data_IF_220584738667
#
_entry.id   IF_220584738667
#
_cell.length_a   1.000
_cell.length_b   1.000
_cell.length_c   1.000
_cell.angle_alpha   90.00
_cell.angle_beta   90.00
_cell.angle_gamma   90.00
#
_symmetry.space_group_name_H-M   'P 1'
#
loop_
_entity.id
_entity.type
_entity.pdbx_description
1 polymer ?
#
# COMPACT_ATOMS: atom_id res chain seq x y z
N UNK A 1 29.61 51.68 -44.26
CA UNK A 1 31.17 51.01 -44.46
C UNK A 1 31.67 50.43 -43.14
N UNK A 2 31.69 49.21 -42.33
CA UNK A 2 31.52 48.19 -43.02
C UNK A 2 31.52 46.99 -41.52
N UNK A 3 30.60 46.17 -40.84
CA UNK A 3 30.45 44.73 -42.15
C UNK A 3 31.54 43.67 -42.09
N UNK A 4 31.26 42.54 -41.15
CA UNK A 4 31.46 41.02 -41.03
C UNK A 4 31.81 41.25 -39.35
N UNK A 5 31.43 39.93 -38.50
CA UNK A 5 30.89 38.40 -38.77
C UNK A 5 32.26 37.09 -38.45
N UNK A 6 31.78 37.02 -37.94
CA UNK A 6 32.51 35.25 -37.32
C UNK A 6 32.46 34.53 -36.05
N UNK A 7 31.27 34.14 -35.74
CA UNK A 7 30.97 32.81 -35.59
C UNK A 7 32.07 31.60 -34.81
N UNK A 8 31.22 30.55 -33.84
CA UNK A 8 31.41 29.48 -33.16
C UNK A 8 32.91 29.04 -33.47
N UNK A 9 32.98 28.63 -32.02
CA UNK A 9 33.61 26.66 -31.91
C UNK A 9 33.70 27.06 -30.40
N UNK A 10 32.84 26.41 -29.61
CA UNK A 10 32.71 24.97 -28.91
C UNK A 10 34.70 24.21 -28.47
N UNK A 11 34.84 24.41 -27.39
CA UNK A 11 35.71 23.16 -26.40
C UNK A 11 35.96 21.93 -27.27
N UNK A 12 37.30 21.50 -25.60
CA UNK A 12 36.79 20.92 -24.26
C UNK A 12 37.02 21.16 -23.80
N UNK A 13 36.54 21.38 -22.17
CA UNK A 13 37.55 20.74 -20.97
C UNK A 13 36.83 19.99 -20.80
N UNK A 14 38.19 19.07 -19.86
CA UNK A 14 38.54 17.86 -19.78
C UNK A 14 37.52 17.15 -18.82
N UNK A 15 36.73 16.25 -19.49
CA UNK A 15 35.93 15.18 -18.76
C UNK A 15 36.52 14.65 -17.82
N UNK A 16 36.13 15.18 -16.46
CA UNK A 16 36.22 14.23 -15.30
C UNK A 16 35.00 12.95 -15.56
N UNK A 17 35.97 11.84 -15.51
CA UNK A 17 34.94 10.20 -15.39
C UNK A 17 34.54 10.62 -14.29
N UNK A 18 33.01 11.07 -14.02
CA UNK A 18 32.37 10.32 -12.91
C UNK A 18 31.98 9.03 -13.38
N UNK A 19 33.10 8.07 -12.30
CA UNK A 19 32.50 6.70 -12.78
C UNK A 19 31.32 6.52 -11.79
N UNK A 20 30.03 6.19 -12.90
CA UNK A 20 29.13 5.56 -12.58
C UNK A 20 28.95 4.02 -12.32
N UNK A 21 29.60 3.34 -10.85
CA UNK A 21 29.31 2.78 -9.66
C UNK A 21 28.17 2.66 -9.31
N UNK A 22 27.25 1.89 -9.59
CA UNK A 22 26.21 0.65 -8.81
C UNK A 22 25.89 1.91 -7.87
N UNK A 23 24.65 2.11 -8.09
CA UNK A 23 22.90 1.89 -7.83
C UNK A 23 21.73 1.14 -8.58
N UNK A 24 22.11 0.53 -9.75
CA UNK A 24 21.16 -0.29 -10.25
C UNK A 24 20.67 -1.82 -9.79
N UNK A 25 21.87 -2.25 -8.52
CA UNK A 25 21.59 -3.62 -8.32
C UNK A 25 20.87 -3.94 -6.93
N UNK A 26 20.00 -2.56 -6.06
CA UNK A 26 19.83 -2.96 -4.92
C UNK A 26 17.68 -2.75 -5.44
N UNK A 27 17.67 -4.11 -5.22
CA UNK A 27 15.97 -4.65 -4.15
C UNK A 27 15.14 -3.51 -3.78
N UNK A 28 14.31 -3.61 -4.30
CA UNK A 28 13.39 -2.86 -3.59
C UNK A 28 11.72 -3.72 -3.51
N UNK A 29 11.24 -3.46 -1.98
CA UNK A 29 10.08 -4.30 -1.69
C UNK A 29 9.47 -3.20 -1.19
N UNK A 30 7.97 -3.62 -1.82
CA UNK A 30 6.75 -2.62 -1.39
C UNK A 30 5.74 -3.37 -1.18
N UNK A 31 5.51 -2.81 0.68
CA UNK A 31 4.71 -3.73 1.45
C UNK A 31 3.34 -2.63 1.09
N UNK A 32 2.44 -3.01 0.60
CA UNK A 32 1.37 -2.48 0.38
C UNK A 32 0.14 -3.55 1.35
N UNK A 33 0.06 -2.44 2.67
CA UNK A 33 -0.81 -2.70 3.71
C UNK A 33 -2.52 -2.39 3.39
N UNK A 34 -3.17 -2.74 4.01
CA UNK A 34 -4.36 -2.50 4.32
C UNK A 34 -4.58 -2.15 5.98
N UNK A 35 -5.66 -1.07 6.55
CA UNK A 35 -5.40 -0.51 8.02
C UNK A 35 -6.29 -1.59 8.68
N UNK A 36 -7.60 -1.34 8.22
CA UNK A 36 -8.17 -2.09 9.57
C UNK A 36 -8.91 -2.88 9.39
N UNK A 37 -8.67 -3.33 10.53
CA UNK A 37 -8.63 -5.10 10.93
C UNK A 37 -7.04 -5.76 10.36
N UNK A 38 -6.49 -5.32 9.93
CA UNK A 38 -4.72 -5.79 9.50
C UNK A 38 -3.75 -4.72 10.22
N UNK A 39 -3.47 -3.45 10.44
CA UNK A 39 -2.63 -2.49 10.87
C UNK A 39 -3.04 -2.13 12.60
N UNK A 40 -4.37 -2.23 12.25
CA UNK A 40 -5.05 -1.91 13.22
C UNK A 40 -6.57 -2.47 13.37
N UNK A 41 -6.93 -2.56 15.16
CA UNK A 41 -8.16 -3.23 15.21
C UNK A 41 -9.24 -2.06 15.76
N UNK A 42 -10.38 -1.82 14.74
CA UNK A 42 -11.27 -0.91 15.35
C UNK A 42 -12.61 -1.12 15.06
N UNK A 43 -13.20 -1.85 14.09
CA UNK A 43 -14.52 -2.81 13.54
C UNK A 43 -14.86 -3.61 14.52
N UNK A 44 -13.67 -4.43 14.89
CA UNK A 44 -13.47 -5.57 15.34
C UNK A 44 -13.97 -4.99 16.75
N UNK A 45 -13.60 -4.26 17.66
CA UNK A 45 -13.79 -3.43 18.69
C UNK A 45 -14.94 -3.08 18.90
N UNK A 46 -15.58 -2.34 18.05
CA UNK A 46 -16.49 -1.40 17.95
C UNK A 46 -18.02 -2.82 18.33
N UNK A 47 -17.91 -3.27 17.35
CA UNK A 47 -18.95 -4.88 17.23
C UNK A 47 -18.83 -5.30 18.45
N UNK A 48 -17.66 -5.60 18.82
CA UNK A 48 -17.15 -6.94 19.81
C UNK A 48 -16.86 -8.21 19.29
N UNK A 49 -16.71 -8.32 18.04
CA UNK A 49 -16.67 -9.23 17.60
C UNK A 49 -14.97 -9.86 17.45
N UNK A 50 -14.38 -8.97 17.90
CA UNK A 50 -12.94 -9.59 18.41
C UNK A 50 -12.96 -10.46 19.70
N UNK A 51 -13.64 -9.61 20.38
CA UNK A 51 -12.82 -10.22 21.99
C UNK A 51 -14.41 -11.91 21.91
N UNK A 52 -15.41 -11.76 20.68
CA UNK A 52 -16.16 -13.03 20.67
C UNK A 52 -15.57 -13.98 20.06
N UNK A 53 -13.92 -14.02 19.20
CA UNK A 53 -13.27 -15.14 19.02
C UNK A 53 -11.97 -15.52 19.44
N UNK A 54 -12.44 -15.36 20.94
CA UNK A 54 -11.58 -15.40 21.97
C UNK A 54 -12.44 -16.46 23.32
N UNK A 55 -13.46 -17.35 22.75
CA UNK A 55 -13.90 -18.16 23.64
C UNK A 55 -14.31 -17.19 25.33
N UNK A 56 -14.51 -16.74 25.42
CA UNK A 56 -14.75 -16.00 26.86
C UNK A 56 -13.61 -15.63 27.13
N UNK A 57 -12.21 -15.77 26.68
CA UNK A 57 -11.22 -15.65 27.62
C UNK A 57 -10.67 -13.79 27.30
N UNK A 58 -11.81 -12.98 26.73
CA UNK A 58 -11.51 -11.73 26.66
C UNK A 58 -12.99 -11.12 27.14
N UNK A 59 -13.14 -9.45 28.12
CA UNK A 59 -14.46 -8.91 28.13
C UNK A 59 -14.61 -8.46 26.61
N UNK A 60 -15.68 -8.51 26.31
CA UNK A 60 -16.76 -7.79 25.52
C UNK A 60 -16.74 -6.30 25.44
N UNK A 61 -17.36 -6.05 26.57
CA UNK A 61 -17.35 -4.88 26.67
C UNK A 61 -16.67 -4.05 27.21
N UNK A 62 -16.03 -4.63 27.92
CA UNK A 62 -14.10 -3.77 27.15
C UNK A 62 -13.75 -3.19 26.14
N UNK A 63 -14.07 -4.46 25.48
CA UNK A 63 -13.50 -4.03 24.26
C UNK A 63 -14.08 -3.09 23.14
N UNK A 64 -15.40 -3.38 23.06
CA UNK A 64 -16.61 -2.07 22.94
C UNK A 64 -16.62 -0.73 23.31
N UNK A 65 -16.41 -0.74 24.40
CA UNK A 65 -15.80 0.39 25.39
C UNK A 65 -14.27 1.45 24.43
N UNK A 66 -13.21 0.34 24.40
CA UNK A 66 -12.30 1.02 23.46
C UNK A 66 -12.55 1.62 22.26
N UNK A 67 -13.37 0.36 21.70
CA UNK A 67 -13.29 1.11 20.18
C UNK A 67 -14.04 1.78 20.06
N UNK A 68 -15.20 2.65 20.93
CA UNK A 68 -16.07 4.03 21.07
C UNK A 68 -15.44 5.17 21.77
N UNK A 69 -14.01 4.53 22.58
CA UNK A 69 -13.09 6.03 23.06
C UNK A 69 -11.99 6.47 21.43
N UNK A 70 -11.59 5.58 20.49
CA UNK A 70 -11.00 5.59 19.29
C UNK A 70 -11.85 6.53 18.52
N UNK A 71 -13.58 5.84 18.05
CA UNK A 71 -14.24 6.35 17.18
C UNK A 71 -14.58 8.21 18.09
N UNK A 72 -14.91 8.17 18.97
CA UNK A 72 -14.41 9.77 19.17
C UNK A 72 -13.58 10.31 18.62
N UNK A 73 -12.88 9.90 19.62
CA UNK A 73 -11.18 10.82 19.40
C UNK A 73 -10.66 10.82 17.83
N UNK A 74 -10.70 9.93 16.73
CA UNK A 74 -10.87 9.86 15.61
C UNK A 74 -11.84 10.92 15.23
N UNK A 75 -12.92 10.89 15.36
CA UNK A 75 -13.90 12.34 14.88
C UNK A 75 -13.31 13.72 15.40
N UNK A 76 -13.15 13.64 16.63
CA UNK A 76 -12.85 14.93 17.23
C UNK A 76 -11.43 15.40 16.72
N UNK A 77 -10.34 14.46 16.49
CA UNK A 77 -9.42 15.18 15.82
C UNK A 77 -9.58 15.25 14.20
N UNK A 78 -9.93 15.00 13.57
CA UNK A 78 -10.52 15.03 11.73
C UNK A 78 -11.18 16.69 12.04
N UNK A 79 -12.43 16.75 12.79
CA UNK A 79 -12.97 17.99 12.79
C UNK A 79 -12.48 19.00 13.18
N UNK A 80 -11.71 19.01 14.33
CA UNK A 80 -10.85 20.06 15.36
C UNK A 80 -9.58 20.57 14.33
N UNK A 81 -9.06 19.85 13.64
CA UNK A 81 -7.54 19.77 13.11
C UNK A 81 -7.54 19.23 11.77
N UNK A 82 -8.07 18.59 10.91
CA UNK A 82 -7.80 18.12 9.85
C UNK A 82 -8.70 18.58 9.08
N UNK A 83 -10.09 19.66 9.20
CA UNK A 83 -11.05 20.22 8.24
C UNK A 83 -11.62 19.43 7.74
N UNK A 84 -12.13 18.20 8.87
CA UNK A 84 -12.86 17.43 7.94
C UNK A 84 -14.58 17.59 7.90
N UNK A 85 -14.78 18.02 8.83
CA UNK A 85 -16.71 19.01 8.40
C UNK A 85 -16.29 19.67 7.25
N UNK A 86 -15.74 20.03 6.95
CA UNK A 86 -15.33 21.39 5.28
C UNK A 86 -15.39 20.50 4.48
N UNK A 87 -14.47 19.52 4.72
CA UNK A 87 -13.88 18.69 3.39
C UNK A 87 -14.81 16.87 2.99
N UNK A 88 -15.59 16.32 3.70
CA UNK A 88 -15.81 15.25 4.24
C UNK A 88 -16.28 14.97 2.95
N UNK A 89 -17.06 15.54 2.28
CA UNK A 89 -18.01 14.99 0.87
C UNK A 89 -16.66 15.43 -0.49
N UNK A 90 -15.46 15.47 0.04
CA UNK A 90 -14.93 15.92 -0.55
C UNK A 90 -13.60 15.21 -0.96
N UNK A 91 -13.73 14.03 -0.74
CA UNK A 91 -12.42 12.97 -0.52
C UNK A 91 -11.77 12.91 -1.50
N UNK A 92 -10.66 12.41 -1.61
CA UNK A 92 -9.42 12.17 -2.55
C UNK A 92 -8.91 10.97 -2.44
N UNK A 93 -8.29 10.48 -3.65
CA UNK A 93 -7.76 9.43 -3.21
C UNK A 93 -6.17 8.97 -2.00
N UNK A 94 -5.78 10.61 -2.40
CA UNK A 94 -4.45 11.07 -1.82
C UNK A 94 -4.49 12.85 -1.98
N UNK A 95 -3.58 12.63 -0.99
CA UNK A 95 -3.15 14.21 -0.58
C UNK A 95 -2.96 14.86 -2.14
N UNK A 96 -2.00 14.82 -2.74
CA UNK A 96 -1.13 15.31 -3.46
C UNK A 96 -1.79 14.89 -5.12
N UNK A 97 -3.10 14.42 -5.06
CA UNK A 97 -4.57 14.74 -6.29
C UNK A 97 -4.85 15.60 -6.85
N UNK A 98 -4.52 17.11 -5.89
CA UNK A 98 -4.79 18.43 -6.21
C UNK A 98 -3.83 19.09 -6.29
N UNK A 99 -2.79 18.87 -6.35
CA UNK A 99 -1.34 19.50 -6.34
C UNK A 99 -1.23 20.47 -7.68
N UNK A 100 -1.69 20.52 -8.44
CA UNK A 100 -2.16 21.03 -10.15
C UNK A 100 -3.00 22.47 -9.90
N UNK A 101 -3.70 22.08 -8.89
CA UNK A 101 -4.64 23.63 -8.70
C UNK A 101 -3.50 24.23 -7.42
N UNK A 102 -2.86 23.85 -6.73
CA UNK A 102 -2.40 24.84 -5.77
C UNK A 102 -0.95 25.46 -6.22
N UNK A 103 -1.31 27.26 -5.77
CA UNK A 103 -0.37 28.06 -6.57
C UNK A 103 0.89 28.33 -5.60
N UNK A 104 1.14 27.07 -4.45
CA UNK A 104 2.52 27.34 -3.87
C UNK A 104 2.60 28.79 -3.46
N UNK A 105 1.04 29.59 -2.63
CA UNK A 105 1.09 30.19 -1.70
C UNK A 105 1.17 30.41 -0.18
N UNK A 106 1.79 31.43 0.15
CA UNK A 106 2.10 31.12 1.52
C UNK A 106 0.82 31.21 2.40
N UNK A 107 0.57 30.30 3.15
CA UNK A 107 -0.47 30.23 3.78
C UNK A 107 -0.57 29.98 5.52
N UNK A 108 0.48 30.96 5.66
CA UNK A 108 0.66 31.36 7.47
C UNK A 108 -0.76 31.96 7.79
N UNK A 109 -1.04 33.19 7.12
CA UNK A 109 -1.99 34.18 7.14
C UNK A 109 -3.20 33.53 6.64
N UNK A 110 -3.43 32.69 6.26
CA UNK A 110 -4.85 32.11 5.24
C UNK A 110 -5.57 31.63 6.24
N UNK A 111 -6.65 32.49 6.13
CA UNK A 111 -7.87 32.23 6.84
C UNK A 111 -8.89 30.87 6.62
N UNK A 112 -9.10 29.89 6.65
CA UNK A 112 -9.66 28.53 6.24
C UNK A 112 -11.01 28.84 6.75
N UNK A 113 -11.46 29.84 7.75
CA UNK A 113 -12.85 29.86 7.96
C UNK A 113 -13.85 30.64 7.41
N UNK A 114 -12.98 32.06 6.15
CA UNK A 114 -13.89 33.00 5.33
C UNK A 114 -13.81 32.25 4.22
N UNK A 115 -13.26 30.77 4.02
CA UNK A 115 -12.75 30.43 2.51
C UNK A 115 -14.05 29.57 1.99
N UNK A 116 -15.23 30.09 2.32
CA UNK A 116 -16.11 28.60 1.88
C UNK A 116 -16.35 28.12 1.33
N UNK A 117 -16.15 26.29 1.45
CA UNK A 117 -15.71 25.36 0.25
C UNK A 117 -17.60 25.07 0.02
N UNK A 118 -17.98 25.60 -1.07
CA UNK A 118 -19.37 25.15 -1.30
C UNK A 118 -18.99 24.15 -2.49
N UNK A 119 -18.53 24.28 -3.77
CA UNK A 119 -18.90 23.34 -4.78
C UNK A 119 -17.40 22.84 -5.38
N UNK A 120 -17.11 21.45 -5.21
CA UNK A 120 -15.51 21.32 -5.45
C UNK A 120 -15.07 20.98 -6.63
N UNK A 121 -15.70 21.77 -7.87
CA UNK A 121 -16.26 21.29 -9.30
C UNK A 121 -15.90 22.37 -10.12
N UNK A 122 -15.60 23.44 -9.53
CA UNK A 122 -15.20 24.50 -9.87
C UNK A 122 -13.63 24.28 -9.26
N UNK A 123 -12.71 25.13 -10.20
CA UNK A 123 -11.24 25.46 -9.94
C UNK A 123 -10.71 26.50 -8.53
N UNK A 124 -11.36 27.33 -8.22
CA UNK A 124 -11.26 27.57 -7.46
C UNK A 124 -11.57 26.70 -6.15
N UNK A 125 -12.43 26.18 -5.99
CA UNK A 125 -12.95 25.07 -5.10
C UNK A 125 -11.29 23.70 -4.81
N UNK A 126 -10.95 23.44 -6.03
CA UNK A 126 -10.06 22.63 -6.33
C UNK A 126 -9.01 23.53 -5.61
N UNK A 127 -8.23 25.01 -5.59
CA UNK A 127 -7.80 25.41 -5.14
C UNK A 127 -7.43 25.62 -3.64
N UNK A 128 -8.50 25.55 -3.19
CA UNK A 128 -8.83 26.02 -1.91
C UNK A 128 -8.92 24.54 -0.72
N UNK A 129 -9.39 23.57 -1.59
CA UNK A 129 -9.38 22.06 -1.55
C UNK A 129 -7.35 21.81 -0.92
N UNK A 130 -6.98 21.84 -2.27
CA UNK A 130 -5.54 22.05 -2.25
C UNK A 130 -4.67 22.27 -1.63
N UNK A 131 -5.25 23.67 -0.77
CA UNK A 131 -4.47 24.37 0.37
C UNK A 131 -4.78 23.94 1.46
N UNK A 132 -5.97 23.28 1.90
CA UNK A 132 -6.25 22.27 2.89
C UNK A 132 -5.41 20.88 2.88
N UNK A 133 -5.25 20.14 1.70
CA UNK A 133 -4.35 19.23 1.67
C UNK A 133 -2.51 19.56 2.13
N UNK A 134 -2.30 20.59 1.62
CA UNK A 134 -0.88 21.24 2.28
C UNK A 134 -0.52 20.74 3.08
N UNK A 135 -2.00 21.62 4.32
CA UNK A 135 -1.83 22.28 5.60
C UNK A 135 -1.77 20.69 6.27
N UNK A 136 -2.80 19.98 5.72
CA UNK A 136 -2.80 18.21 6.40
C UNK A 136 -1.56 17.64 6.51
N UNK A 137 -1.10 17.68 5.19
CA UNK A 137 0.12 17.25 4.91
C UNK A 137 1.48 17.42 5.82
N UNK A 138 1.04 18.48 6.20
CA UNK A 138 2.35 19.52 6.95
C UNK A 138 2.20 19.01 8.31
N UNK A 139 1.03 19.21 8.78
CA UNK A 139 0.74 18.69 10.51
C UNK A 139 0.94 17.44 10.21
N UNK A 140 0.77 16.59 9.15
CA UNK A 140 0.88 14.97 9.23
C UNK A 140 2.26 14.76 9.48
N UNK A 141 3.20 15.82 8.74
CA UNK A 141 5.08 15.25 8.52
C UNK A 141 5.31 15.63 10.11
N UNK A 142 4.71 16.75 10.80
CA UNK A 142 4.73 17.17 12.36
C UNK A 142 4.17 16.10 13.40
N UNK A 143 3.78 15.02 13.00
CA UNK A 143 3.36 14.48 14.32
C UNK A 143 2.18 15.26 15.02
N UNK A 144 1.57 14.67 16.11
CA UNK A 144 0.91 14.82 16.61
C UNK A 144 1.27 15.59 17.83
N UNK A 145 2.52 15.61 18.38
CA UNK A 145 2.83 16.52 19.26
C UNK A 145 2.98 17.99 19.04
N UNK A 146 2.70 18.04 18.06
CA UNK A 146 2.60 19.59 17.26
C UNK A 146 1.12 19.95 17.05
N UNK A 147 0.41 18.82 17.08
CA UNK A 147 -1.05 19.30 17.13
C UNK A 147 -1.91 19.20 17.99
N UNK A 148 -1.24 18.93 19.12
CA UNK A 148 -1.96 18.66 20.45
C UNK A 148 -1.52 18.96 21.94
N UNK A 149 -2.34 19.35 22.86
CA UNK A 149 -1.85 19.81 24.14
C UNK A 149 -1.25 18.91 25.28
N UNK A 150 -0.89 18.73 25.92
CA UNK A 150 -0.14 17.47 26.87
C UNK A 150 -1.27 16.61 27.05
N UNK A 151 -2.36 17.00 27.70
CA UNK A 151 -3.55 16.43 28.50
C UNK A 151 -4.45 15.04 27.80
N UNK A 152 -4.78 15.85 26.32
CA UNK A 152 -4.78 15.10 25.09
C UNK A 152 -4.11 14.26 24.88
N UNK A 153 -2.93 14.14 24.81
CA UNK A 153 -1.37 13.32 24.62
C UNK A 153 -1.47 12.80 25.48
N UNK A 154 -1.74 12.48 26.78
CA UNK A 154 -1.60 11.83 27.63
C UNK A 154 -3.03 10.70 27.60
N UNK A 155 -4.01 11.27 27.62
CA UNK A 155 -5.06 10.47 27.15
C UNK A 155 -5.57 9.15 25.87
N UNK A 156 -4.49 9.62 25.19
CA UNK A 156 -4.41 8.98 23.87
C UNK A 156 -3.03 8.01 24.18
N UNK A 157 -2.09 8.57 24.68
CA UNK A 157 -0.87 7.79 25.03
C UNK A 157 -1.44 6.18 26.24
N UNK A 158 -2.62 6.51 27.57
CA UNK A 158 -3.33 5.91 28.18
C UNK A 158 -4.00 4.91 26.97
N UNK A 159 -5.31 5.76 26.22
CA UNK A 159 -5.40 4.12 25.65
C UNK A 159 -4.84 3.22 24.26
N UNK A 160 -4.07 3.98 23.99
CA UNK A 160 -3.10 3.25 23.20
C UNK A 160 -2.98 2.07 24.13
N UNK A 161 -1.91 2.39 24.88
CA UNK A 161 -1.71 1.10 25.91
C UNK A 161 -2.74 0.33 26.39
N UNK A 162 -3.89 0.82 27.13
CA UNK A 162 -4.87 0.05 26.91
C UNK A 162 -5.40 -0.70 25.88
N UNK A 163 -5.33 -0.23 24.70
CA UNK A 163 -6.11 -1.08 23.46
C UNK A 163 -5.00 -2.02 23.37
N UNK A 164 -3.86 -1.81 23.28
CA UNK A 164 -2.37 -2.89 23.03
C UNK A 164 -2.35 -4.05 24.09
N UNK A 165 -2.78 -3.68 24.86
CA UNK A 165 -2.13 -4.85 26.17
C UNK A 165 -3.98 -5.87 25.68
N UNK A 166 -5.07 -5.09 25.69
CA UNK A 166 -6.32 -5.48 25.62
C UNK A 166 -6.37 -6.48 24.34
N UNK A 167 -5.63 -6.21 23.27
CA UNK A 167 -5.68 -6.83 21.82
C UNK A 167 -3.80 -7.40 21.70
N UNK A 168 -3.89 -7.96 22.87
CA UNK A 168 -2.86 -9.11 22.82
C UNK A 168 -0.93 -8.52 22.25
N UNK A 169 -0.88 -7.22 22.22
CA UNK A 169 0.00 -6.30 21.11
C UNK A 169 -0.31 -6.47 20.10
N UNK A 170 -1.33 -6.42 19.72
CA UNK A 170 -1.63 -6.39 18.12
C UNK A 170 -0.65 -4.85 17.56
N UNK A 171 -0.70 -3.95 18.25
CA UNK A 171 -0.52 -2.21 18.00
C UNK A 171 1.25 -2.36 17.80
N UNK A 172 1.61 -2.91 18.95
CA UNK A 172 3.12 -2.40 18.76
C UNK A 172 3.76 -3.49 18.34
N UNK A 173 3.28 -4.70 18.03
CA UNK A 173 3.55 -5.75 17.29
C UNK A 173 3.75 -5.44 15.57
N UNK A 174 2.44 -4.99 15.03
CA UNK A 174 2.12 -4.36 13.90
C UNK A 174 3.50 -3.18 13.84
N UNK A 175 3.15 -2.19 14.30
CA UNK A 175 4.45 -1.11 14.24
C UNK A 175 5.99 -1.96 14.29
N UNK A 176 6.52 -2.50 15.28
CA UNK A 176 7.82 -3.56 14.87
C UNK A 176 7.71 -4.18 13.75
N UNK A 177 7.29 -4.37 13.50
CA UNK A 177 6.99 -5.22 11.83
C UNK A 177 7.53 -3.98 10.90
N UNK A 178 6.59 -3.02 11.19
CA UNK A 178 6.51 -2.19 9.82
C UNK A 178 8.15 -1.23 10.09
N UNK A 179 8.56 -1.16 11.42
CA UNK A 179 10.13 -0.49 11.45
C UNK A 179 10.82 -1.67 11.11
N UNK A 180 10.87 -2.76 11.52
CA UNK A 180 11.92 -3.94 10.91
C UNK A 180 11.82 -3.92 9.13
N UNK A 181 10.74 -3.32 8.59
CA UNK A 181 10.42 -3.28 6.98
C UNK A 181 11.68 -1.94 6.72
N UNK A 182 11.28 -0.99 6.88
CA UNK A 182 12.13 0.40 6.96
C UNK A 182 13.35 0.69 7.43
N UNK A 183 14.27 -0.58 8.52
CA UNK A 183 15.41 0.14 8.62
C UNK A 183 16.94 -0.74 7.72
N UNK A 184 16.13 -0.72 6.76
CA UNK A 184 17.53 -1.24 5.33
C UNK A 184 17.67 0.20 5.31
N UNK A 185 17.06 1.50 5.47
CA UNK A 185 17.20 2.95 4.67
C UNK A 185 17.85 3.62 5.83
N UNK A 186 18.97 3.22 6.99
CA UNK A 186 19.57 4.04 7.46
C UNK A 186 20.81 4.38 6.62
N UNK A 187 21.45 5.04 5.73
CA UNK A 187 22.19 5.41 5.03
C UNK A 187 23.53 5.16 6.88
N UNK A 188 24.56 4.52 6.60
CA UNK A 188 26.04 3.79 7.18
C UNK A 188 26.12 5.24 7.62
N UNK A 189 26.43 5.90 8.71
CA UNK A 189 27.64 6.81 8.86
C UNK A 189 28.49 6.15 9.27
N UNK A 190 29.61 6.49 8.81
CA UNK A 190 30.89 5.92 9.12
C UNK A 190 31.17 6.23 10.88
N UNK A 191 31.49 5.59 11.66
CA UNK A 191 32.35 5.96 13.22
C UNK A 191 31.85 5.24 14.48
N UNK A 192 32.11 4.34 14.66
CA UNK A 192 33.84 4.17 15.71
C UNK A 192 33.34 2.55 15.36
N UNK A 193 34.39 1.88 15.24
CA UNK A 193 34.97 0.63 15.08
C UNK A 193 34.74 0.31 16.63
N UNK A 194 34.07 -0.96 16.78
CA UNK A 194 34.32 -1.70 17.85
C UNK A 194 34.67 -3.63 17.77
N UNK A 195 35.90 -3.60 18.18
CA UNK A 195 36.94 -4.49 17.47
C UNK A 195 36.89 -6.27 18.00
N UNK A 196 35.75 -6.56 18.18
CA UNK A 196 35.09 -8.03 18.66
C UNK A 196 33.83 -8.52 18.58
N UNK A 197 33.70 -8.97 17.41
CA UNK A 197 31.96 -9.72 17.44
C UNK A 197 31.52 -10.04 16.14
N UNK A 198 31.66 -11.55 15.57
CA UNK A 198 30.92 -11.55 14.34
C UNK A 198 30.12 -11.23 13.89
N UNK A 199 29.46 -10.11 12.85
CA UNK A 199 28.69 -9.58 12.63
C UNK A 199 28.17 -10.34 11.22
N UNK A 200 27.37 -11.47 11.47
CA UNK A 200 26.49 -12.20 10.05
C UNK A 200 25.49 -11.42 10.11
N UNK A 201 25.72 -9.77 10.00
CA UNK A 201 24.28 -9.15 9.23
C UNK A 201 24.78 -9.65 7.72
N UNK A 202 23.94 -10.50 7.12
CA UNK A 202 23.64 -10.58 5.46
C UNK A 202 22.63 -8.74 5.68
N UNK A 203 24.03 -7.51 4.96
CA UNK A 203 23.16 -6.50 4.73
C UNK A 203 22.22 -7.09 4.20
N UNK A 204 21.04 -6.92 4.29
CA UNK A 204 19.83 -6.82 2.81
C UNK A 204 20.17 -5.58 2.31
N UNK A 205 20.48 -5.72 1.25
CA UNK A 205 21.10 -4.64 -0.06
C UNK A 205 19.64 -3.99 -0.33
N UNK A 206 18.35 -4.32 0.02
CA UNK A 206 16.92 -4.50 -0.01
C UNK A 206 16.43 -2.70 0.23
N UNK A 207 15.72 -2.11 0.03
CA UNK A 207 15.06 -1.42 -0.23
C UNK A 207 13.74 -1.16 0.29
N UNK A 208 13.28 -1.53 1.49
CA UNK A 208 11.38 -1.76 2.06
C UNK A 208 10.76 -0.05 1.67
N UNK A 209 9.74 -0.19 1.16
CA UNK A 209 8.58 0.98 1.75
C UNK A 209 7.31 0.21 2.38
N UNK A 210 6.85 1.03 2.86
CA UNK A 210 5.17 0.77 3.19
C UNK A 210 4.30 1.58 2.85
N UNK A 211 3.31 1.04 1.91
CA UNK A 211 2.22 1.80 1.35
C UNK A 211 1.09 1.50 2.24
N UNK A 212 0.25 2.49 2.34
CA UNK A 212 -1.22 2.02 3.14
C UNK A 212 -2.07 2.16 1.78
N UNK A 213 -3.21 1.23 1.95
CA UNK A 213 -4.46 1.39 1.01
C UNK A 213 -5.56 0.81 1.77
N UNK A 214 -6.50 1.89 2.10
CA UNK A 214 -7.33 1.72 2.75
C UNK A 214 -8.83 1.84 1.99
N UNK A 215 -9.83 0.97 2.58
CA UNK A 215 -11.73 1.42 2.15
C UNK A 215 -11.83 3.13 2.98
N UNK A 216 -11.34 3.01 3.63
CA UNK A 216 -11.68 4.05 4.68
C UNK A 216 -11.63 5.80 3.71
N UNK A 217 -12.21 7.09 4.17
CA UNK A 217 -11.93 8.11 3.36
C UNK A 217 -10.47 9.00 3.89
N UNK A 218 -9.52 9.37 2.84
CA UNK A 218 -8.15 9.62 3.39
C UNK A 218 -7.93 10.57 4.37
N UNK A 219 -9.05 11.41 4.60
CA UNK A 219 -8.67 12.27 5.69
C UNK A 219 -8.46 11.52 7.07
N UNK A 220 -9.84 10.61 7.91
CA UNK A 220 -9.72 9.80 9.07
C UNK A 220 -8.74 8.63 8.98
N UNK A 221 -8.26 8.66 7.64
CA UNK A 221 -7.25 7.61 7.39
C UNK A 221 -5.64 8.34 7.81
N UNK A 222 -5.76 9.34 7.74
CA UNK A 222 -4.25 10.09 7.56
C UNK A 222 -4.50 10.65 9.60
N UNK A 223 -5.39 10.69 10.10
CA UNK A 223 -6.19 10.74 11.72
C UNK A 223 -5.42 9.62 12.12
N UNK A 224 -5.77 8.07 11.54
CA UNK A 224 -6.14 7.47 12.11
C UNK A 224 -4.33 6.62 12.51
N UNK A 225 -3.55 7.19 11.08
CA UNK A 225 -2.19 6.78 11.32
C UNK A 225 -1.64 7.30 12.65
N UNK A 226 -1.73 9.01 12.51
CA UNK A 226 -1.28 9.95 13.71
C UNK A 226 -1.75 8.85 14.99
N UNK A 227 -2.73 8.90 15.34
CA UNK A 227 -3.28 8.03 16.44
C UNK A 227 -2.99 6.53 16.56
N UNK A 228 -2.98 5.76 16.10
CA UNK A 228 -2.24 4.80 16.05
C UNK A 228 -0.73 4.80 15.66
N UNK A 229 -0.11 5.87 15.56
CA UNK A 229 1.70 6.16 15.33
C UNK A 229 2.30 5.14 14.60
N UNK A 230 1.62 5.52 13.46
CA UNK A 230 2.21 5.04 12.09
C UNK A 230 2.89 6.05 11.07
N UNK A 231 2.61 7.25 11.23
CA UNK A 231 2.88 8.50 10.67
C UNK A 231 4.60 8.54 10.90
N UNK A 232 5.47 7.84 11.60
CA UNK A 232 6.79 7.85 11.24
C UNK A 232 7.32 6.31 10.47
N UNK A 233 6.94 5.88 9.88
CA UNK A 233 6.88 4.54 9.45
C UNK A 233 6.24 4.50 7.90
N UNK A 234 5.10 5.61 8.00
CA UNK A 234 4.64 5.18 6.74
C UNK A 234 4.25 6.87 6.16
N UNK A 235 5.09 7.29 5.40
CA UNK A 235 4.80 8.98 4.93
C UNK A 235 3.18 9.25 4.14
N UNK A 236 3.17 10.38 4.38
CA UNK A 236 1.20 10.95 4.32
C UNK A 236 1.65 10.81 2.84
N UNK A 237 2.67 10.61 1.51
CA UNK A 237 2.70 10.87 0.19
C UNK A 237 2.12 8.97 -0.23
N UNK A 238 2.93 8.08 0.82
CA UNK A 238 2.29 6.61 1.02
C UNK A 238 0.69 5.94 1.35
N UNK A 239 0.05 7.19 1.87
CA UNK A 239 -1.68 6.83 2.14
C UNK A 239 -2.53 7.00 1.10
N UNK A 240 -2.92 6.02 0.59
CA UNK A 240 -4.22 6.23 0.21
C UNK A 240 -5.76 5.58 1.04
N UNK A 241 -6.44 6.15 -0.05
CA UNK A 241 -7.90 5.90 -0.29
C UNK A 241 -8.04 5.43 -1.42
N UNK A 242 -8.69 4.20 -1.18
CA UNK A 242 -9.64 3.61 -2.32
C UNK A 242 -11.27 3.86 -2.28
N UNK A 243 -11.91 4.54 -1.58
CA UNK A 243 -13.26 4.53 -1.32
C UNK A 243 -14.00 4.95 -2.10
N UNK A 244 -13.31 5.83 -3.27
CA UNK A 244 -14.13 6.46 -4.30
C UNK A 244 -13.60 5.36 -5.80
N UNK A 245 -12.14 4.92 -5.41
CA UNK A 245 -11.95 4.83 -6.72
C UNK A 245 -11.19 3.08 -6.71
N UNK A 246 -11.95 2.72 -5.42
CA UNK A 246 -10.95 1.14 -5.78
C UNK A 246 -9.75 0.78 -5.42
N UNK A 247 -9.82 -0.22 -4.72
CA UNK A 247 -7.85 -0.94 -4.24
C UNK A 247 -7.35 -0.89 -5.55
N UNK A 248 -7.85 -1.83 -6.70
CA UNK A 248 -7.62 -1.90 -7.99
C UNK A 248 -6.72 -1.13 -8.73
N UNK A 249 -7.35 0.11 -8.59
CA UNK A 249 -7.11 1.62 -9.22
C UNK A 249 -5.94 2.37 -8.32
N UNK A 250 -5.86 2.02 -6.73
CA UNK A 250 -4.84 2.50 -5.83
C UNK A 250 -3.55 1.76 -6.00
N UNK A 251 -3.55 0.73 -6.72
CA UNK A 251 -2.26 -0.15 -6.48
C UNK A 251 -1.91 0.07 -8.20
N UNK A 252 -2.74 0.50 -9.11
CA UNK A 252 -2.09 0.19 -10.38
C UNK A 252 -1.64 2.16 -10.47
N UNK A 253 -1.76 2.90 -9.27
CA UNK A 253 -0.93 4.15 -9.61
C UNK A 253 0.70 3.78 -8.53
N UNK A 254 0.05 2.75 -7.88
CA UNK A 254 1.56 2.81 -6.97
C UNK A 254 2.57 1.84 -7.78
N UNK A 255 2.37 0.98 -8.44
CA UNK A 255 2.71 0.14 -9.47
C UNK A 255 3.48 1.21 -10.51
N UNK A 256 3.13 2.26 -10.88
CA UNK A 256 3.30 3.12 -11.99
C UNK A 256 3.90 3.93 -11.47
N UNK A 257 3.85 4.25 -9.95
CA UNK A 257 5.22 5.16 -9.04
C UNK A 257 6.59 4.46 -8.83
N UNK A 258 6.40 3.32 -8.48
CA UNK A 258 7.63 2.11 -7.61
C UNK A 258 8.11 1.60 -9.23
N UNK A 259 7.73 2.07 -10.15
CA UNK A 259 8.33 0.79 -11.72
C UNK A 259 9.89 0.86 -11.97
N UNK A 260 10.38 -0.28 -11.55
CA UNK A 260 11.58 -0.74 -11.70
C UNK A 260 12.12 -2.30 -11.79
N UNK A 261 12.67 -2.56 -12.70
CA UNK A 261 13.23 -3.97 -12.87
C UNK A 261 13.42 -5.15 -11.25
N UNK A 262 13.63 -4.15 -10.22
CA UNK A 262 14.40 -4.83 -9.31
C UNK A 262 13.23 -4.49 -8.49
N UNK A 263 12.23 -4.60 -8.45
CA UNK A 263 10.76 -4.05 -7.30
C UNK A 263 9.95 -4.96 -7.58
N UNK A 264 10.10 -5.38 -6.03
CA UNK A 264 8.56 -6.61 -5.73
C UNK A 264 7.63 -6.26 -4.77
N UNK A 265 6.69 -6.14 -5.14
CA UNK A 265 5.16 -5.97 -4.35
C UNK A 265 4.92 -7.17 -3.83
N UNK A 266 4.35 -6.74 -2.51
CA UNK A 266 3.66 -7.59 -1.44
C UNK A 266 2.09 -7.41 -0.74
N UNK A 267 1.17 -7.43 -0.97
CA UNK A 267 -0.06 -7.21 -0.67
C UNK A 267 -0.52 -7.69 1.06
N UNK A 268 -0.21 -6.88 2.24
CA UNK A 268 -1.39 -7.51 3.37
C UNK A 268 -2.12 -6.77 3.66
N UNK A 269 -3.00 -7.44 3.78
CA UNK A 269 -4.27 -7.32 4.51
C UNK A 269 -5.38 -8.74 4.72
N UNK A 270 -6.42 -8.26 5.55
CA UNK A 270 -7.58 -9.47 5.98
C UNK A 270 -8.64 -9.46 4.87
N UNK A 271 -8.70 -8.79 4.18
CA UNK A 271 -9.96 -8.50 3.43
C UNK A 271 -9.97 -9.05 1.91
N UNK A 272 -11.22 -9.44 1.45
CA UNK A 272 -11.26 -10.03 0.04
C UNK A 272 -10.70 -8.79 -0.92
N UNK A 273 -11.38 -7.47 -0.35
CA UNK A 273 -10.94 -6.13 -2.12
C UNK A 273 -9.48 -6.43 -2.06
N UNK A 274 -8.37 -6.17 -1.52
CA UNK A 274 -6.98 -6.60 -1.64
C UNK A 274 -6.39 -7.42 -2.05
N UNK A 275 -6.69 -8.83 -1.44
CA UNK A 275 -6.43 -10.14 -2.33
C UNK A 275 -6.89 -10.36 -3.96
N UNK A 276 -8.09 -9.64 -4.31
CA UNK A 276 -8.79 -9.24 -5.30
C UNK A 276 -7.63 -8.34 -6.28
N UNK A 277 -7.46 -7.55 -5.45
CA UNK A 277 -6.57 -6.13 -6.24
C UNK A 277 -4.75 -6.97 -6.40
N UNK A 278 -4.72 -7.57 -5.40
CA UNK A 278 -3.31 -8.57 -5.36
C UNK A 278 -3.29 -9.44 -6.57
N UNK A 279 -4.46 -10.03 -6.63
CA UNK A 279 -4.30 -11.05 -7.99
C UNK A 279 -4.52 -10.46 -9.35
N UNK A 280 -5.18 -9.40 -9.65
CA UNK A 280 -5.29 -8.76 -10.74
C UNK A 280 -3.48 -8.16 -11.13
N UNK A 281 -3.16 -7.89 -10.55
CA UNK A 281 -1.75 -6.93 -10.39
C UNK A 281 -0.37 -8.63 -10.42
N UNK A 282 -0.51 -9.84 -10.06
CA UNK A 282 0.07 -10.64 -9.97
C UNK A 282 0.82 -10.88 -9.05
N UNK A 283 0.35 -9.89 -7.87
CA UNK A 283 1.47 -9.44 -6.69
C UNK A 283 1.33 -11.16 -5.17
N UNK A 284 2.20 -11.38 -4.58
CA UNK A 284 1.79 -11.93 -3.21
C UNK A 284 1.02 -11.31 -2.58
N UNK A 285 0.05 -12.25 -1.82
CA UNK A 285 -1.08 -11.54 -1.05
C UNK A 285 -0.75 -12.45 0.23
N UNK A 286 -0.48 -11.61 2.01
CA UNK A 286 -0.23 -12.33 3.05
C UNK A 286 -1.46 -12.00 3.35
N UNK A 287 -2.57 -13.06 3.41
CA UNK A 287 -3.51 -12.45 4.23
C UNK A 287 -3.51 -12.80 6.12
N UNK A 288 -4.08 -11.50 6.87
CA UNK A 288 -4.21 -10.96 8.31
C UNK A 288 -5.34 -11.65 8.66
N UNK A 289 -5.42 -12.83 9.77
CA UNK A 289 -6.62 -13.02 10.58
C UNK A 289 -6.50 -12.26 12.11
N UNK A 290 -7.33 -11.79 12.14
CA UNK A 290 -6.79 -11.30 13.98
C UNK A 290 -7.58 -12.23 15.17
N UNK A 291 -8.22 -13.23 14.46
CA UNK A 291 -8.51 -14.59 15.66
C UNK A 291 -7.65 -15.35 15.79
N UNK A 292 -8.26 -15.87 17.18
CA UNK A 292 -6.51 -16.44 18.00
C UNK A 292 -6.01 -17.82 16.88
N UNK A 293 -6.75 -18.43 15.67
CA UNK A 293 -6.80 -19.69 15.32
C UNK A 293 -6.05 -18.98 13.87
N UNK A 294 -5.82 -17.73 13.51
CA UNK A 294 -5.86 -17.15 12.51
C UNK A 294 -4.18 -17.86 12.18
N UNK A 295 -3.68 -17.86 10.96
CA UNK A 295 -2.30 -19.05 10.56
C UNK A 295 -1.37 -17.34 10.34
N UNK A 296 -1.46 -16.02 9.71
CA UNK A 296 -0.83 -14.92 10.19
C UNK A 296 -1.25 -13.94 11.02
N UNK A 297 -0.89 -13.51 11.55
CA UNK A 297 -1.64 -12.48 13.06
C UNK A 297 -0.24 -11.19 13.75
N UNK A 298 -0.93 -10.63 14.47
CA UNK A 298 0.34 -10.28 15.52
C UNK A 298 -0.79 -10.53 16.37
N UNK A 299 0.76 -10.43 17.39
CA UNK A 299 1.95 -10.94 17.07
C UNK A 299 1.77 -12.10 16.41
N UNK A 300 3.10 -12.48 15.62
CA UNK A 300 3.31 -13.57 14.51
C UNK A 300 3.53 -13.80 13.27
N UNK A 301 3.44 -12.59 12.68
CA UNK A 301 4.02 -12.58 11.19
C UNK A 301 5.47 -11.86 11.53
N UNK A 302 6.29 -12.20 10.67
CA UNK A 302 7.67 -12.17 10.46
C UNK A 302 7.72 -12.05 8.77
N UNK A 303 9.42 -10.91 8.86
CA UNK A 303 10.05 -10.65 7.40
C UNK A 303 10.42 -11.88 6.62
N UNK A 304 10.69 -13.07 7.16
CA UNK A 304 10.41 -14.51 6.75
C UNK A 304 9.40 -15.02 6.27
N UNK A 305 8.46 -14.84 6.52
CA UNK A 305 6.91 -15.29 5.98
C UNK A 305 6.96 -14.42 5.16
N UNK A 306 6.85 -13.34 4.87
CA UNK A 306 6.57 -12.37 3.94
C UNK A 306 7.44 -12.65 2.54
N UNK A 307 9.04 -12.72 3.27
CA UNK A 307 9.95 -13.11 1.89
C UNK A 307 9.66 -14.14 1.18
N UNK A 308 8.77 -15.53 1.87
CA UNK A 308 8.75 -16.39 1.42
C UNK A 308 7.49 -16.52 0.70
N UNK A 309 6.04 -15.67 0.63
CA UNK A 309 5.37 -15.25 -0.42
C UNK A 309 5.94 -14.49 -1.63
N UNK A 310 6.46 -13.72 -0.89
CA UNK A 310 7.70 -12.74 -1.84
C UNK A 310 8.68 -13.76 -3.04
N UNK A 311 9.41 -14.79 -2.49
CA UNK A 311 10.08 -16.05 -3.49
C UNK A 311 9.31 -16.51 -4.05
N UNK A 312 8.26 -17.35 -3.93
CA UNK A 312 6.93 -18.00 -4.35
C UNK A 312 6.52 -16.94 -5.70
N UNK A 313 6.21 -15.99 -5.75
CA UNK A 313 5.72 -15.33 -6.50
C UNK A 313 6.66 -15.08 -7.87
N UNK A 314 8.06 -14.69 -7.42
CA UNK A 314 8.94 -13.51 -8.03
C UNK A 314 9.90 -14.27 -8.76
N UNK A 315 10.28 -15.52 -7.87
CA UNK A 315 11.42 -16.56 -8.39
C UNK A 315 10.80 -17.63 -8.88
N UNK A 316 9.23 -18.02 -9.04
CA UNK A 316 8.64 -18.77 -10.18
C UNK A 316 8.44 -17.53 -11.10
N UNK A 317 8.28 -16.66 -11.53
CA UNK A 317 7.92 -15.47 -12.55
C UNK A 317 9.66 -15.81 -13.31
N UNK A 318 10.81 -15.28 -12.66
CA UNK A 318 11.93 -15.14 -13.00
C UNK A 318 12.41 -16.71 -13.96
N UNK A 319 11.83 -17.66 -13.18
CA UNK A 319 12.62 -18.75 -13.72
C UNK A 319 11.29 -19.41 -15.04
N UNK A 320 10.10 -18.78 -15.32
CA UNK A 320 9.41 -19.02 -16.19
C UNK A 320 9.51 -17.95 -17.31
N UNK A 321 10.30 -17.26 -17.04
CA UNK A 321 10.71 -15.72 -18.23
C UNK A 321 12.29 -16.62 -18.92
N UNK A 322 12.76 -16.66 -17.71
CA UNK A 322 14.34 -17.38 -18.59
C UNK A 322 14.17 -18.75 -19.22
N UNK A 323 13.38 -19.42 -18.96
CA UNK A 323 12.24 -20.89 -19.94
C UNK A 323 11.66 -19.96 -21.35
N UNK A 324 11.40 -18.92 -21.12
CA UNK A 324 10.79 -18.75 -22.57
C UNK A 324 11.98 -17.66 -23.23
N UNK A 325 12.73 -17.08 -22.56
CA UNK A 325 13.52 -16.26 -23.51
C UNK A 325 14.59 -17.73 -23.58
N UNK A 326 15.34 -18.87 -22.92
CA UNK A 326 15.59 -20.02 -23.48
C UNK A 326 15.03 -20.78 -25.25
N UNK A 327 13.77 -20.38 -24.86
CA UNK A 327 13.35 -21.34 -26.02
C UNK A 327 12.99 -20.24 -27.17
N UNK A 328 13.24 -18.93 -27.02
CA UNK A 328 13.05 -18.24 -27.99
C UNK A 328 14.47 -18.36 -28.67
N UNK A 329 15.59 -18.24 -27.58
CA UNK A 329 16.89 -17.92 -28.38
C UNK A 329 17.02 -19.52 -29.49
N UNK A 330 16.73 -20.75 -28.94
CA UNK A 330 16.52 -21.70 -29.55
C UNK A 330 15.74 -22.36 -30.62
N UNK A 331 14.96 -21.04 -30.42
CA UNK A 331 13.74 -20.89 -32.39
C UNK A 331 14.92 -20.91 -33.02
N UNK A 332 15.38 -22.08 -34.15
CA UNK A 332 15.93 -21.42 -35.18
C UNK A 332 15.18 -20.37 -36.06
N UNK A 333 15.77 -19.41 -36.51
CA UNK A 333 14.83 -18.37 -37.71
C UNK A 333 14.68 -19.20 -39.27
N UNK A 334 15.16 -20.26 -39.65
CA UNK A 334 14.77 -21.04 -40.68
C UNK A 334 13.45 -21.67 -40.53
N UNK A 335 12.85 -22.01 -39.21
CA UNK A 335 11.35 -22.57 -39.33
C UNK A 335 10.17 -21.81 -39.72
N UNK A 336 10.09 -20.43 -40.08
CA UNK A 336 9.41 -19.68 -40.68
C UNK A 336 9.60 -19.45 -42.20
N UNK A 337 9.42 -20.60 -43.10
CA UNK A 337 8.58 -21.33 -44.02
C UNK A 337 6.86 -21.10 -44.23
N UNK A 338 6.89 -20.05 -44.83
CA UNK A 338 5.40 -19.65 -45.32
C UNK A 338 4.82 -20.86 -46.43
N UNK A 339 4.33 -22.16 -46.76
CA UNK A 339 3.75 -22.42 -47.50
C UNK A 339 2.46 -22.26 -47.84
N UNK A 340 2.83 -21.36 -49.08
CA UNK A 340 1.67 -20.83 -49.83
C UNK A 340 1.38 -22.15 -50.80
N UNK A 341 -0.21 -22.60 -50.52
CA UNK A 341 -0.82 -23.04 -51.82
C UNK A 341 -0.78 -24.86 -51.28
N UNK A 342 -2.18 -24.98 -50.61
CA UNK A 342 -3.10 -25.85 -51.12
C UNK A 342 -4.66 -25.61 -50.84
N UNK A 343 -5.58 -25.47 -51.64
CA UNK A 343 -6.77 -25.23 -51.90
C UNK A 343 -7.40 -26.47 -51.80
N UNK A 344 -8.48 -26.70 -51.07
CA UNK A 344 -9.68 -27.72 -51.32
C UNK A 344 -9.80 -29.07 -51.68
N UNK A 345 -10.34 -30.06 -50.58
CA UNK A 345 -10.89 -30.49 -50.60
C UNK A 345 -11.65 -31.38 -49.46
N UNK A 346 -13.03 -31.74 -49.82
CA UNK A 346 -14.28 -31.47 -48.31
C UNK A 346 -13.98 -32.71 -47.61
N UNK A 347 -14.66 -32.61 -46.74
CA UNK A 347 -16.25 -33.71 -45.62
C UNK A 347 -15.97 -34.75 -45.09
N UNK A 348 -15.86 -35.19 -43.85
CA UNK A 348 -16.70 -36.29 -43.31
C UNK A 348 -15.49 -36.84 -42.42
N UNK A 349 -15.75 -37.62 -41.27
CA UNK A 349 -16.23 -38.05 -40.52
C UNK A 349 -15.89 -38.16 -39.28
N UNK A 350 -16.85 -38.59 -38.26
CA UNK A 350 -17.16 -38.96 -36.57
C UNK A 350 -16.51 -39.71 -35.65
N UNK A 351 -16.94 -39.27 -34.43
CA UNK A 351 -16.48 -40.15 -34.00
C UNK A 351 -15.06 -40.81 -33.10
N UNK A 352 -14.88 -40.97 -32.01
CA UNK A 352 -13.90 -41.92 -31.12
C UNK A 352 -13.01 -40.73 -29.88
N UNK A 353 -14.16 -41.12 -28.79
CA UNK A 353 -13.47 -40.97 -27.38
C UNK A 353 -11.75 -41.24 -26.84
N UNK A 354 -11.12 -41.05 -25.96
CA UNK A 354 -10.70 -41.63 -24.97
C UNK A 354 -9.06 -40.82 -24.14
N UNK A 355 -9.35 -40.39 -23.14
CA UNK A 355 -8.17 -40.53 -22.16
C UNK A 355 -7.14 -39.43 -22.11
N UNK A 356 -6.76 -38.56 -21.11
CA UNK A 356 -5.82 -38.30 -21.13
C UNK A 356 -4.99 -38.98 -19.91
N UNK A 357 -3.44 -39.22 -19.25
CA UNK A 357 -3.02 -39.00 -17.85
C UNK A 357 -2.80 -37.60 -16.87
N UNK A 358 -3.28 -37.80 -15.80
CA UNK A 358 -3.11 -36.49 -14.88
C UNK A 358 -2.11 -36.73 -14.40
N UNK A 359 -0.82 -35.34 -14.04
CA UNK A 359 -0.22 -35.56 -13.00
C UNK A 359 -0.68 -33.63 -12.22
N UNK A 360 -0.33 -34.29 -10.35
CA UNK A 360 -1.41 -33.38 -10.04
C UNK A 360 -0.73 -31.82 -9.76
N UNK A 361 -0.97 -30.66 -9.93
CA UNK A 361 -0.54 -29.37 -9.23
C UNK A 361 -1.51 -28.90 -8.22
N UNK A 362 -0.75 -29.19 -7.03
CA UNK A 362 -1.58 -29.21 -5.99
C UNK A 362 -1.84 -27.25 -5.90
N UNK A 363 -3.41 -27.49 -6.26
CA UNK A 363 -3.76 -26.21 -6.03
C UNK A 363 -4.85 -26.30 -4.49
N UNK A 364 -4.16 -26.07 -3.53
CA UNK A 364 -5.20 -26.26 -2.37
C UNK A 364 -6.35 -25.40 -2.12
N UNK A 365 -7.05 -25.32 -2.88
CA UNK A 365 -8.49 -25.19 -3.06
C UNK A 365 -9.27 -24.09 -1.52
N UNK A 366 -9.66 -22.63 -1.77
CA UNK A 366 -10.03 -22.20 -0.49
C UNK A 366 -10.93 -20.81 -1.07
N UNK A 367 -11.56 -21.05 -2.48
CA UNK A 367 -12.84 -19.98 -2.63
C UNK A 367 -12.72 -20.18 -3.85
N UNK A 368 -14.40 -20.84 -3.93
CA UNK A 368 -15.66 -20.83 -4.60
C UNK A 368 -17.11 -21.29 -4.52
N UNK A 369 -17.32 -20.20 -4.56
CA UNK A 369 -19.37 -20.06 -5.03
C UNK A 369 -20.09 -20.62 -3.74
N UNK A 370 -21.09 -19.13 -3.51
CA UNK A 370 -22.84 -19.67 -3.51
C UNK A 370 -23.21 -18.10 -3.72
N UNK A 371 -23.16 -18.24 -5.11
CA UNK A 371 -24.96 -18.13 -5.80
C UNK A 371 -25.63 -16.59 -5.71
N UNK A 372 -25.88 -16.13 -6.73
CA UNK A 372 -26.49 -14.64 -7.27
C UNK A 372 -27.73 -14.81 -6.64
N UNK A 373 -28.38 -13.78 -5.89
CA UNK A 373 -29.80 -13.51 -5.65
C UNK A 373 -30.14 -12.45 -6.96
N UNK A 374 -30.83 -13.16 -7.67
CA UNK A 374 -32.01 -12.40 -8.50
C UNK A 374 -32.96 -11.15 -8.13
N UNK A 375 -33.10 -10.47 -9.05
CA UNK A 375 -34.01 -9.23 -8.87
C UNK A 375 -36.00 -10.29 -8.58
N UNK A 376 -35.97 -9.70 -7.19
CA UNK A 376 -37.96 -9.78 -7.65
C UNK A 376 -38.24 -8.47 -7.33
N UNK A 377 -39.03 -8.07 -8.04
CA UNK A 377 -40.04 -7.39 -7.88
C UNK A 377 -40.87 -7.49 -7.40
N UNK A 378 -41.28 -6.91 -6.68
CA UNK A 378 -43.30 -7.22 -6.51
C UNK A 378 -44.16 -6.60 -7.24
N UNK A 379 -45.32 -7.11 -7.30
CA UNK A 379 -46.81 -7.07 -8.40
C UNK A 379 -47.46 -6.06 -6.89
N UNK A 380 -47.96 -5.10 -7.63
CA UNK A 380 -48.96 -4.25 -7.71
C UNK A 380 -50.89 -4.84 -7.13
N UNK A 381 -50.51 -4.27 -5.77
CA UNK A 381 -52.28 -4.12 -5.92
C UNK A 381 -52.28 -3.68 -4.55
#
# INVERSE_FOLDING_TARGET
MDGLLDDNSINPVKRAKITTHDTTDRKMNVYVWDMDETLILLKSLLNGTYAEAFNGSKDIQKGIEIGKMWEKHILQVCDEYFFYEQIENYNKPFLDALSEYDDGRDLSDYDFSRDSVSSPHDDLNKKKLAYRHRIIAHKYAQGLHNVLDQDMMKQWDDLYELTDIYTDKWLSSARTFLGQSSEGNKVLTPNLASPNGVINSSISNSQNVNVLVTSGSLIPSLVKCLLFRLDDLITHQNVYSSWDVGKPQCFSWIKERFSGPNVQFCVIGDGWEECEAAQIMRWPFVQIDHRPSGSHRFPGLTLKTVGHYISVVYEISDAESEKKDAWIANMDPSSCLVDTDAVSQEKKNEEGNSVRPHHPVVWSVGCYMMVGVDHITPPES
#
